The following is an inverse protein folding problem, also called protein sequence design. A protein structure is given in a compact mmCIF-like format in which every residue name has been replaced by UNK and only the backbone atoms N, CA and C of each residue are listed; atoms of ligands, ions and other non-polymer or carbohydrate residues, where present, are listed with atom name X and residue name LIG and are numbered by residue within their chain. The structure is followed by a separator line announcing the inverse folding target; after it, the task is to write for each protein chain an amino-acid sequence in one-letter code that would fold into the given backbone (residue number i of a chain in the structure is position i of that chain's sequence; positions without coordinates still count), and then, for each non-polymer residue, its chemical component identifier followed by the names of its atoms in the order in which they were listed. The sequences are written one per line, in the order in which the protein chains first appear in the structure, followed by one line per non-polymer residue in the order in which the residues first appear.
data_IF_547400184341
#
_entry.id   IF_547400184341
#
_cell.length_a   1.000
_cell.length_b   1.000
_cell.length_c   1.000
_cell.angle_alpha   90.00
_cell.angle_beta   90.00
_cell.angle_gamma   90.00
#
_symmetry.space_group_name_H-M   'P 1'
#
loop_
_entity.id
_entity.type
_entity.pdbx_description
1 polymer ?
#
# COMPACT_ATOMS: atom_id res chain seq x y z
N UNK A 1 -9.42 59.30 -29.25
CA UNK A 1 -9.49 58.02 -29.60
C UNK A 1 -8.74 57.10 -28.62
N UNK A 2 -9.13 56.52 -27.96
CA UNK A 2 -8.95 55.65 -26.39
C UNK A 2 -9.17 54.69 -26.22
N UNK A 3 -10.78 54.37 -26.61
CA UNK A 3 -11.39 52.95 -26.22
C UNK A 3 -11.01 51.25 -26.62
N UNK A 4 -10.59 51.95 -27.69
CA UNK A 4 -9.51 50.65 -28.55
C UNK A 4 -8.89 49.78 -27.43
N UNK A 5 -7.73 50.23 -26.79
CA UNK A 5 -6.84 49.75 -25.76
C UNK A 5 -7.31 49.15 -24.60
N UNK A 6 -8.37 49.54 -23.90
CA UNK A 6 -9.15 49.34 -23.25
C UNK A 6 -9.86 48.34 -23.51
N UNK A 7 -10.83 47.85 -24.56
CA UNK A 7 -11.29 46.73 -24.59
C UNK A 7 -10.51 45.63 -25.27
N UNK A 8 -9.28 46.21 -25.54
CA UNK A 8 -7.48 44.79 -25.75
C UNK A 8 -7.36 44.08 -24.23
N UNK A 9 -7.21 45.66 -23.53
CA UNK A 9 -6.55 45.16 -22.07
C UNK A 9 -7.65 44.14 -20.91
N UNK A 10 -9.18 44.54 -21.72
CA UNK A 10 -10.59 43.25 -20.92
C UNK A 10 -10.33 42.17 -21.24
N UNK A 11 -9.93 41.86 -22.70
CA UNK A 11 -9.95 40.84 -23.55
C UNK A 11 -9.31 40.26 -22.54
N UNK A 12 -7.73 40.42 -23.15
CA UNK A 12 -6.40 39.92 -22.78
C UNK A 12 -6.50 39.63 -21.19
N UNK A 13 -7.27 40.10 -20.33
CA UNK A 13 -7.43 40.12 -18.72
C UNK A 13 -8.16 38.86 -18.66
N UNK A 14 -9.29 38.81 -19.33
CA UNK A 14 -10.56 37.74 -19.54
C UNK A 14 -10.27 36.40 -19.75
N UNK A 15 -9.02 36.53 -20.67
CA UNK A 15 -8.46 35.50 -21.49
C UNK A 15 -7.38 34.67 -20.37
N UNK A 16 -6.51 35.53 -19.69
CA UNK A 16 -5.57 35.11 -18.49
C UNK A 16 -6.37 34.32 -17.58
N UNK A 17 -7.62 34.99 -16.66
CA UNK A 17 -8.11 33.98 -16.19
C UNK A 17 -8.88 32.99 -16.37
N UNK A 18 -9.63 32.95 -17.76
CA UNK A 18 -9.93 31.29 -18.46
C UNK A 18 -8.98 30.31 -18.35
N UNK A 19 -7.68 30.69 -18.70
CA UNK A 19 -6.71 29.76 -19.09
C UNK A 19 -5.67 29.71 -17.41
N UNK A 20 -6.10 30.32 -16.72
CA UNK A 20 -5.96 30.10 -14.69
C UNK A 20 -7.24 29.23 -14.63
N UNK A 21 -8.13 29.64 -14.33
CA UNK A 21 -9.36 28.11 -14.02
C UNK A 21 -8.88 26.92 -14.73
N UNK A 22 -9.25 27.26 -16.05
CA UNK A 22 -8.60 26.00 -16.71
C UNK A 22 -7.30 24.94 -16.14
N UNK A 23 -6.46 25.73 -15.81
CA UNK A 23 -4.90 25.00 -15.44
C UNK A 23 -5.11 24.67 -14.28
N UNK A 24 -6.29 25.36 -13.16
CA UNK A 24 -6.78 25.00 -11.49
C UNK A 24 -7.40 23.82 -11.77
N UNK A 25 -8.37 23.45 -12.76
CA UNK A 25 -9.19 21.96 -12.61
C UNK A 25 -8.08 21.33 -13.34
N UNK A 26 -7.14 21.40 -12.17
CA UNK A 26 -6.58 19.88 -12.07
C UNK A 26 -7.46 18.19 -12.60
N UNK A 27 -6.79 17.33 -13.63
CA UNK A 27 -7.65 16.63 -13.63
C UNK A 27 -8.18 15.91 -12.48
N UNK A 28 -9.24 16.36 -11.66
CA UNK A 28 -9.90 15.31 -10.66
C UNK A 28 -10.56 14.07 -10.43
N UNK A 29 -9.71 13.51 -11.91
CA UNK A 29 -9.96 12.04 -12.82
C UNK A 29 -8.92 11.12 -12.34
N UNK A 30 -8.17 11.50 -11.40
CA UNK A 30 -7.71 10.34 -11.05
C UNK A 30 -8.88 9.06 -9.91
N UNK A 31 -9.70 8.58 -11.06
CA UNK A 31 -9.84 7.38 -10.50
C UNK A 31 -8.90 6.30 -10.36
N UNK A 32 -9.04 6.23 -8.94
CA UNK A 32 -7.93 5.16 -8.57
C UNK A 32 -8.17 4.25 -9.61
N UNK A 33 -7.05 3.78 -10.35
CA UNK A 33 -7.55 2.44 -11.47
C UNK A 33 -7.23 1.34 -10.38
N UNK A 34 -8.73 0.89 -10.15
CA UNK A 34 -8.82 -0.44 -9.58
C UNK A 34 -7.68 -1.31 -10.63
N UNK A 35 -6.61 -1.98 -10.14
CA UNK A 35 -5.77 -2.50 -10.98
C UNK A 35 -6.88 -3.92 -10.96
N UNK A 36 -7.34 -4.45 -11.99
CA UNK A 36 -7.99 -5.11 -12.54
C UNK A 36 -6.67 -6.40 -11.99
N UNK A 37 -7.41 -7.39 -10.85
CA UNK A 37 -6.77 -7.94 -10.67
C UNK A 37 -5.95 -8.54 -11.88
N UNK A 38 -5.00 -8.69 -12.15
CA UNK A 38 -3.83 -9.89 -12.82
C UNK A 38 -4.29 -10.98 -11.86
N UNK A 39 -5.27 -12.22 -12.50
CA UNK A 39 -5.13 -13.24 -11.09
C UNK A 39 -3.81 -13.18 -11.34
N UNK A 40 -2.90 -13.20 -10.78
CA UNK A 40 -1.39 -12.87 -10.06
C UNK A 40 -1.56 -14.27 -9.20
N UNK A 41 -1.63 -15.55 -9.81
CA UNK A 41 -1.36 -16.68 -9.23
C UNK A 41 -0.92 -16.45 -8.28
N UNK A 42 -1.17 -16.53 -7.05
CA UNK A 42 -0.53 -16.31 -5.73
C UNK A 42 0.74 -17.72 -5.74
N UNK A 43 1.88 -17.05 -5.79
CA UNK A 43 3.40 -18.39 -5.64
C UNK A 43 2.76 -19.19 -4.72
N UNK A 44 3.15 -20.42 -4.51
CA UNK A 44 2.67 -21.61 -4.20
C UNK A 44 2.87 -21.35 -2.31
N UNK A 45 4.47 -20.59 -2.36
CA UNK A 45 4.98 -19.89 -1.14
C UNK A 45 3.96 -19.20 -0.40
N UNK A 46 3.96 -18.15 -1.13
CA UNK A 46 2.76 -16.84 -0.45
C UNK A 46 1.44 -17.83 0.08
N UNK A 47 0.97 -18.50 -0.70
CA UNK A 47 0.02 -18.88 -0.40
C UNK A 47 0.28 -20.45 0.62
N UNK A 48 1.26 -20.88 0.58
CA UNK A 48 1.50 -21.38 2.05
C UNK A 48 1.42 -20.49 3.39
N UNK A 49 2.32 -20.05 3.07
CA UNK A 49 2.74 -18.97 4.35
C UNK A 49 1.00 -18.37 4.29
N UNK A 50 0.20 -17.93 3.98
CA UNK A 50 -0.95 -17.67 4.28
C UNK A 50 -2.01 -18.44 4.96
N UNK A 51 -1.77 -19.57 4.19
CA UNK A 51 -2.74 -20.86 4.65
C UNK A 51 -2.06 -21.32 6.72
N UNK A 52 -0.92 -20.58 6.65
CA UNK A 52 -0.06 -21.08 8.00
C UNK A 52 -0.89 -20.07 8.75
N UNK A 53 -0.92 -18.99 8.39
CA UNK A 53 -1.33 -17.59 9.27
C UNK A 53 -2.73 -17.16 9.23
N UNK A 54 -3.78 -17.90 8.50
CA UNK A 54 -5.23 -17.37 8.59
C UNK A 54 -5.34 -18.16 9.48
N UNK A 55 -5.34 -19.17 10.05
CA UNK A 55 -5.84 -19.40 11.25
C UNK A 55 -5.70 -19.42 12.52
N UNK A 56 -4.45 -18.41 12.78
CA UNK A 56 -3.74 -17.70 13.62
C UNK A 56 -3.80 -16.30 13.88
N UNK A 57 -4.40 -16.12 13.01
CA UNK A 57 -4.71 -14.57 13.02
C UNK A 57 -6.36 -14.29 12.40
N UNK A 58 -7.21 -14.38 12.97
CA UNK A 58 -8.62 -14.35 13.10
C UNK A 58 -8.96 -12.76 12.86
N UNK A 59 -8.50 -12.50 13.82
CA UNK A 59 -8.76 -11.09 14.11
C UNK A 59 -8.00 -9.82 13.41
N UNK A 60 -7.24 -10.23 11.95
CA UNK A 60 -6.33 -9.53 11.75
C UNK A 60 -6.72 -9.77 9.73
N UNK A 61 -7.26 -8.62 9.44
CA UNK A 61 -7.22 -9.17 7.54
C UNK A 61 -5.70 -9.50 7.32
N UNK A 62 -5.28 -10.10 6.65
CA UNK A 62 -4.32 -10.63 5.58
C UNK A 62 -4.74 -10.34 4.32
N UNK A 63 -3.91 -9.54 3.91
CA UNK A 63 -3.89 -9.24 2.30
C UNK A 63 -2.64 -9.95 1.65
N UNK A 64 -2.49 -10.90 0.41
CA UNK A 64 -1.83 -11.16 0.34
C UNK A 64 -1.33 -11.10 -1.18
N UNK A 65 -0.03 -10.98 -1.71
CA UNK A 65 0.31 -10.35 -2.73
C UNK A 65 1.38 -10.82 -3.29
N UNK A 66 2.18 -10.99 -4.62
CA UNK A 66 3.65 -11.72 -5.14
C UNK A 66 3.68 -12.56 -4.00
N UNK A 67 4.78 -11.24 -3.97
CA UNK A 67 5.80 -11.15 -2.63
C UNK A 67 5.93 -11.00 -0.90
N UNK A 68 4.39 -10.88 -0.95
CA UNK A 68 4.73 -10.29 0.29
C UNK A 68 2.91 -10.90 1.31
N UNK A 69 2.63 -11.02 2.15
CA UNK A 69 1.69 -10.61 2.81
C UNK A 69 1.27 -9.85 3.91
N UNK A 70 0.44 -8.83 3.78
CA UNK A 70 0.18 -7.46 4.50
C UNK A 70 -1.09 -7.97 5.39
N UNK A 71 -0.44 -7.72 7.23
CA UNK A 71 -1.17 -8.32 8.11
C UNK A 71 -1.93 -6.30 8.81
N UNK A 72 -3.52 -6.66 8.56
CA UNK A 72 -3.68 -5.58 9.06
C UNK A 72 -4.67 -5.92 10.43
N UNK A 73 -4.82 -5.06 11.33
CA UNK A 73 -5.89 -4.80 12.79
C UNK A 73 -6.75 -3.93 12.55
N UNK A 74 -8.02 -3.88 11.77
CA UNK A 74 -9.14 -2.52 12.70
C UNK A 74 -8.63 -1.39 11.14
N UNK A 75 -8.32 -2.33 9.61
CA UNK A 75 -8.04 -1.40 8.76
C UNK A 75 -6.69 -0.96 8.68
N UNK A 76 -5.95 -0.38 10.06
CA UNK A 76 -4.50 -0.29 10.14
C UNK A 76 -3.69 -1.42 10.16
N UNK A 77 -2.33 -1.12 8.89
CA UNK A 77 -1.49 -1.82 8.91
C UNK A 77 -0.63 -2.20 10.54
N UNK A 78 0.15 -3.67 10.60
CA UNK A 78 0.41 -3.44 11.72
C UNK A 78 1.36 -4.93 11.74
N UNK A 79 1.68 -5.43 10.45
CA UNK A 79 2.99 -6.23 9.72
C UNK A 79 2.95 -6.34 8.80
N UNK A 80 4.15 -6.32 7.94
CA UNK A 80 4.51 -7.05 6.55
C UNK A 80 5.40 -7.94 6.58
N UNK A 81 4.85 -9.14 5.87
CA UNK A 81 5.82 -10.48 5.71
C UNK A 81 6.30 -10.32 4.28
N UNK A 82 7.89 -10.23 3.56
CA UNK A 82 7.93 -10.20 2.48
C UNK A 82 8.81 -11.50 2.28
N UNK A 83 8.51 -12.42 1.44
CA UNK A 83 9.26 -13.48 1.08
C UNK A 83 9.93 -12.98 0.01
N UNK A 84 11.70 -13.35 0.48
CA UNK A 84 12.84 -12.97 -0.53
C UNK A 84 13.47 -14.07 -0.45
N UNK A 85 14.45 -14.68 -2.19
CA UNK A 85 15.17 -15.49 -1.86
C UNK A 85 16.63 -15.05 -1.42
N UNK A 86 16.49 -13.52 -1.73
CA UNK A 86 18.34 -13.09 -0.66
C UNK A 86 17.53 -12.82 0.14
N UNK A 87 16.67 -12.52 1.38
CA UNK A 87 16.97 -12.37 2.46
C UNK A 87 17.26 -13.30 3.32
N UNK A 88 18.33 -13.40 4.37
CA UNK A 88 18.59 -13.75 5.59
C UNK A 88 17.32 -12.70 6.30
N UNK A 89 16.42 -13.62 7.14
CA UNK A 89 16.02 -13.33 7.94
C UNK A 89 16.21 -12.00 8.93
N UNK A 90 15.18 -10.84 8.39
CA UNK A 90 15.35 -9.67 8.77
C UNK A 90 14.39 -9.00 9.37
N UNK A 91 14.53 -8.16 9.99
CA UNK A 91 13.45 -7.47 11.08
C UNK A 91 13.85 -6.18 10.69
N UNK A 92 12.61 -5.33 9.72
CA UNK A 92 12.65 -4.00 9.96
C UNK A 92 11.75 -3.53 10.44
N UNK A 93 11.88 -2.32 10.92
CA UNK A 93 10.48 -1.40 11.86
C UNK A 93 10.36 -0.34 10.42
N UNK A 94 9.23 -0.26 10.66
CA UNK A 94 8.86 0.66 9.82
C UNK A 94 7.52 1.73 10.54
N UNK A 95 7.68 2.67 11.27
CA UNK A 95 6.93 3.67 12.27
C UNK A 95 6.24 2.56 12.71
N UNK A 96 5.25 2.13 12.78
CA UNK A 96 4.16 1.15 13.63
C UNK A 96 3.94 -0.04 12.92
N UNK A 97 4.61 -0.24 11.61
CA UNK A 97 4.37 -1.69 10.91
C UNK A 97 5.59 -2.49 10.95
N UNK A 98 5.35 -3.65 11.88
CA UNK A 98 6.41 -4.72 11.62
C UNK A 98 6.90 -5.29 10.23
N UNK A 99 7.85 -5.28 9.82
CA UNK A 99 8.59 -5.69 8.36
C UNK A 99 9.23 -6.65 8.74
N UNK A 100 8.75 -8.09 7.87
CA UNK A 100 9.78 -8.95 8.52
C UNK A 100 9.84 -10.12 7.49
N UNK A 101 11.59 -10.07 6.94
CA UNK A 101 11.62 -10.96 5.86
C UNK A 101 11.71 -12.26 5.67
N UNK A 102 10.91 -13.28 5.53
CA UNK A 102 11.51 -14.67 5.05
C UNK A 102 11.87 -15.23 3.79
N UNK A 103 12.87 -15.89 4.00
CA UNK A 103 13.20 -16.99 3.34
C UNK A 103 12.34 -18.13 2.33
N UNK A 104 12.57 -18.10 1.15
CA UNK A 104 11.31 -19.21 0.77
C UNK A 104 11.22 -20.30 0.35
N UNK A 105 12.26 -20.62 1.28
CA UNK A 105 12.79 -22.12 2.28
C UNK A 105 12.06 -22.49 3.66
N UNK A 106 10.69 -21.52 4.13
CA UNK A 106 10.96 -21.60 5.86
C UNK A 106 10.01 -22.47 6.06
N UNK A 107 10.12 -22.78 7.11
CA UNK A 107 9.89 -23.97 8.02
C UNK A 107 8.39 -23.67 8.82
N UNK A 108 7.37 -24.60 9.36
CA UNK A 108 6.69 -24.17 10.17
C UNK A 108 6.82 -23.37 11.54
N UNK A 109 8.04 -23.61 11.68
CA UNK A 109 9.08 -22.95 13.24
C UNK A 109 9.53 -21.42 13.06
N UNK A 110 9.89 -21.27 11.62
CA UNK A 110 9.69 -19.86 11.58
C UNK A 110 8.63 -19.26 11.34
N UNK A 111 7.57 -19.77 10.89
CA UNK A 111 6.07 -18.66 10.81
C UNK A 111 5.83 -18.47 11.97
N UNK A 112 5.66 -19.78 13.34
CA UNK A 112 5.58 -19.77 14.17
C UNK A 112 5.86 -18.41 15.31
N UNK A 113 7.28 -18.57 15.12
CA UNK A 113 8.34 -17.76 15.45
C UNK A 113 7.72 -16.21 14.74
N UNK A 114 7.88 -16.13 13.93
CA UNK A 114 6.78 -14.73 13.26
C UNK A 114 5.61 -14.37 13.44
N UNK A 115 4.72 -15.31 13.75
CA UNK A 115 3.41 -15.39 14.25
C UNK A 115 3.28 -14.89 15.71
N UNK A 116 4.15 -15.04 16.55
CA UNK A 116 4.54 -15.14 18.02
C UNK A 116 4.94 -13.57 18.18
N UNK A 117 5.98 -12.88 17.07
CA UNK A 117 5.87 -11.62 16.77
C UNK A 117 5.20 -10.58 16.81
N UNK A 118 4.39 -10.82 15.67
CA UNK A 118 3.65 -10.26 15.19
C UNK A 118 2.36 -9.85 16.26
N UNK A 119 1.72 -11.06 16.85
CA UNK A 119 0.73 -10.98 18.31
C UNK A 119 1.72 -9.72 19.16
N UNK A 120 2.84 -10.41 19.69
CA UNK A 120 3.09 -9.24 20.94
C UNK A 120 3.14 -7.94 20.40
N UNK A 121 3.65 -7.42 19.27
CA UNK A 121 3.43 -6.79 18.34
C UNK A 121 1.93 -5.81 18.73
N UNK A 122 0.98 -6.84 18.12
CA UNK A 122 -0.47 -6.38 17.86
C UNK A 122 -0.72 -5.91 19.41
N UNK A 123 -0.68 -6.67 20.54
CA UNK A 123 -1.11 -6.75 21.81
C UNK A 123 -0.12 -5.42 22.26
N UNK A 124 0.66 -5.07 22.09
CA UNK A 124 1.67 -4.14 22.81
C UNK A 124 1.21 -2.64 22.28
N UNK A 125 1.08 -2.57 20.71
CA UNK A 125 -0.08 -1.64 20.04
C UNK A 125 -0.95 -0.77 20.82
N UNK A 126 -1.98 -2.00 21.91
CA UNK A 126 -3.38 -1.79 21.64
C UNK A 126 -3.46 -1.27 23.11
#
# INVERSE_FOLDING_TARGET
MSYSAVIWLIGLSLLLVVLFLAASLKPMFHKPKQPSMPSIALPPTTQKLYNMLSPNLKDCTLEPKATRIIIAKSGVKKAIITIDAQAVMAERWLDDVLIINLAPDFVAADVSAVLTKIRAHIDAGS
#
